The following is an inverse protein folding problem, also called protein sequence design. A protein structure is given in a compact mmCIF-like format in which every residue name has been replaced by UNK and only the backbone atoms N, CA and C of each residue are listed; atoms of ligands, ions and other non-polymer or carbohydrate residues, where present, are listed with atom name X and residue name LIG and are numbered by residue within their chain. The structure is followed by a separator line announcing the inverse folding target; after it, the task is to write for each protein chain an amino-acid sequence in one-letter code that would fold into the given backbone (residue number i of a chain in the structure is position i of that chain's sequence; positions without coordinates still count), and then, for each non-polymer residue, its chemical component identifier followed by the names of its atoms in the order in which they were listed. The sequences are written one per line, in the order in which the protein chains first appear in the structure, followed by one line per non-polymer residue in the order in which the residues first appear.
data_IF_552752067132
#
_entry.id   IF_552752067132
#
_cell.length_a   1.000
_cell.length_b   1.000
_cell.length_c   1.000
_cell.angle_alpha   90.00
_cell.angle_beta   90.00
_cell.angle_gamma   90.00
#
_symmetry.space_group_name_H-M   'P 1'
#
loop_
_entity.id
_entity.type
_entity.pdbx_description
1 polymer ?
#
# COMPACT_ATOMS: atom_id res chain seq x y z
N UNK A 1 19.65 26.35 -38.56
CA UNK A 1 20.33 26.17 -37.35
C UNK A 1 19.34 26.07 -35.93
N UNK A 2 18.77 24.77 -35.72
CA UNK A 2 17.83 25.50 -34.23
C UNK A 2 18.47 25.81 -33.27
N UNK A 3 18.44 26.47 -32.49
CA UNK A 3 19.05 26.80 -31.39
C UNK A 3 18.16 26.27 -30.27
N UNK A 4 18.66 25.34 -29.18
CA UNK A 4 17.86 24.47 -28.51
C UNK A 4 18.41 25.29 -26.77
N UNK A 5 17.70 26.55 -26.47
CA UNK A 5 18.20 26.41 -25.49
C UNK A 5 16.96 25.92 -24.04
N UNK A 6 18.83 24.98 -23.33
CA UNK A 6 18.45 24.09 -22.58
C UNK A 6 18.33 24.66 -21.21
N UNK A 7 16.71 25.38 -20.42
CA UNK A 7 16.80 25.20 -19.11
C UNK A 7 17.56 25.15 -18.37
N UNK A 8 18.62 25.72 -17.61
CA UNK A 8 19.33 25.35 -16.37
C UNK A 8 18.35 24.75 -15.28
N UNK A 9 18.17 23.97 -14.68
CA UNK A 9 18.39 22.86 -13.64
C UNK A 9 18.79 23.30 -12.43
N UNK A 10 17.94 23.74 -11.54
CA UNK A 10 18.10 24.99 -10.09
C UNK A 10 19.32 23.35 -9.30
N UNK A 11 20.24 23.19 -8.86
CA UNK A 11 20.60 22.21 -7.90
C UNK A 11 19.62 21.70 -7.11
N UNK A 12 19.40 20.58 -7.05
CA UNK A 12 18.62 19.55 -6.52
C UNK A 12 18.91 19.90 -4.98
N UNK A 13 18.06 20.38 -3.74
CA UNK A 13 19.06 20.67 -2.41
C UNK A 13 19.23 19.26 -2.00
N UNK A 14 20.39 19.21 -1.26
CA UNK A 14 20.65 18.03 -0.87
C UNK A 14 20.13 17.31 -0.18
N UNK A 15 19.67 16.64 0.22
CA UNK A 15 18.75 15.85 1.27
C UNK A 15 19.90 15.15 1.87
N UNK A 16 20.13 15.66 3.43
CA UNK A 16 20.39 15.31 4.49
C UNK A 16 19.98 13.43 4.62
N UNK A 17 20.88 12.60 4.43
CA UNK A 17 20.36 11.10 4.16
C UNK A 17 20.99 10.54 5.76
N UNK A 18 19.61 10.71 6.96
CA UNK A 18 20.06 10.21 8.16
C UNK A 18 19.56 8.84 8.09
N UNK A 19 20.25 7.85 8.61
CA UNK A 19 20.18 6.58 8.72
C UNK A 19 19.20 5.97 9.96
N UNK A 20 18.98 6.58 11.13
CA UNK A 20 18.03 6.33 11.87
C UNK A 20 16.97 7.56 11.93
N UNK A 21 15.31 7.34 12.56
CA UNK A 21 14.81 8.02 12.75
C UNK A 21 15.08 9.19 14.21
N UNK A 22 16.04 8.17 14.73
CA UNK A 22 15.92 8.93 16.13
C UNK A 22 17.15 10.52 15.69
N UNK A 23 18.00 9.96 14.52
CA UNK A 23 18.97 11.09 14.53
C UNK A 23 18.43 12.55 13.54
N UNK A 24 17.35 11.67 13.12
CA UNK A 24 16.54 12.77 12.13
C UNK A 24 15.21 13.86 13.07
N UNK A 25 14.91 12.76 13.91
CA UNK A 25 13.24 13.82 14.89
C UNK A 25 13.71 13.48 16.25
N UNK A 26 14.96 13.42 16.99
CA UNK A 26 15.50 13.23 17.97
C UNK A 26 14.44 11.91 18.95
N UNK A 27 14.98 12.47 20.14
CA UNK A 27 14.64 11.25 20.94
C UNK A 27 12.53 11.37 20.72
N UNK A 28 12.33 10.08 21.19
CA UNK A 28 11.06 10.07 21.40
C UNK A 28 10.45 10.50 22.77
N UNK A 29 9.53 11.24 22.49
CA UNK A 29 9.11 11.97 24.27
C UNK A 29 8.37 10.27 24.84
N UNK A 30 8.48 10.64 26.18
CA UNK A 30 7.38 9.81 27.28
C UNK A 30 6.03 9.63 26.77
N UNK A 31 5.35 9.04 26.69
CA UNK A 31 3.87 8.81 26.49
C UNK A 31 3.09 9.92 27.52
N UNK A 32 3.66 9.79 28.44
CA UNK A 32 2.81 10.87 29.32
C UNK A 32 1.52 10.33 30.40
N UNK A 33 1.06 11.39 31.22
CA UNK A 33 -0.02 11.03 31.88
C UNK A 33 -1.01 12.05 31.65
N UNK A 34 -0.48 13.50 31.14
CA UNK A 34 -1.43 14.26 30.96
C UNK A 34 -1.81 14.40 28.81
N UNK A 35 -3.19 15.15 28.87
CA UNK A 35 -3.28 15.51 27.57
C UNK A 35 -2.35 15.99 26.24
N UNK A 36 -1.48 16.90 27.11
CA UNK A 36 -0.62 17.93 26.46
C UNK A 36 0.64 17.23 26.35
N UNK A 37 0.91 15.91 27.21
CA UNK A 37 1.99 15.18 27.25
C UNK A 37 1.79 14.07 25.96
N UNK A 38 0.62 13.59 25.84
CA UNK A 38 -0.03 12.89 24.85
C UNK A 38 0.01 13.18 23.50
N UNK A 39 -0.46 14.40 23.36
CA UNK A 39 -0.71 15.22 22.06
C UNK A 39 1.22 15.30 21.53
N UNK A 40 2.19 15.96 22.33
CA UNK A 40 3.39 15.62 22.12
C UNK A 40 3.89 14.97 21.56
N UNK A 41 3.92 13.63 22.44
CA UNK A 41 3.66 11.73 21.98
C UNK A 41 3.49 12.02 20.50
N UNK A 42 2.17 12.16 20.17
CA UNK A 42 1.62 11.48 18.91
C UNK A 42 1.85 12.37 17.79
N UNK A 43 2.18 13.73 18.27
CA UNK A 43 2.71 14.82 16.88
C UNK A 43 4.57 14.22 16.61
N UNK A 44 4.95 13.35 17.41
CA UNK A 44 6.29 13.19 17.24
C UNK A 44 6.22 11.60 16.43
N UNK A 45 4.94 10.54 16.83
CA UNK A 45 5.03 9.86 16.10
C UNK A 45 4.02 9.97 14.62
N UNK A 46 3.04 10.70 14.64
CA UNK A 46 3.14 11.68 13.09
C UNK A 46 4.10 11.76 12.37
N UNK A 47 5.36 12.10 12.41
CA UNK A 47 6.37 12.76 11.94
C UNK A 47 7.62 11.74 11.96
N UNK A 48 7.22 10.60 12.70
CA UNK A 48 8.00 9.36 12.85
C UNK A 48 7.76 8.57 11.21
N UNK A 49 6.25 8.66 11.55
CA UNK A 49 5.58 7.38 10.47
C UNK A 49 5.75 8.36 9.11
N UNK A 50 5.54 9.30 9.29
CA UNK A 50 5.88 10.20 7.80
C UNK A 50 7.24 10.05 7.71
N UNK A 51 7.98 9.50 8.19
CA UNK A 51 9.72 9.63 8.22
C UNK A 51 9.79 7.83 7.25
N UNK A 52 9.06 7.05 8.06
CA UNK A 52 9.32 5.75 7.54
C UNK A 52 8.47 5.30 5.99
N UNK A 53 6.77 5.89 5.90
CA UNK A 53 6.98 6.15 4.67
C UNK A 53 7.37 6.32 3.59
N UNK A 54 8.11 7.45 3.77
CA UNK A 54 9.20 8.34 3.04
C UNK A 54 9.72 6.70 2.23
N UNK A 55 10.56 6.50 3.99
CA UNK A 55 11.96 5.66 3.56
C UNK A 55 11.46 4.24 2.67
N UNK A 56 9.85 4.06 2.83
CA UNK A 56 8.94 2.64 2.19
C UNK A 56 8.83 2.67 0.71
N UNK A 57 8.88 4.58 0.45
CA UNK A 57 8.56 4.58 -0.92
C UNK A 57 9.66 4.77 -1.58
N UNK A 58 10.57 5.32 -1.16
CA UNK A 58 12.07 5.20 -2.18
C UNK A 58 13.11 3.63 -1.92
N UNK A 59 12.05 2.86 -1.23
CA UNK A 59 12.42 1.12 -1.14
C UNK A 59 11.93 0.73 -2.60
N UNK A 60 10.78 0.25 -2.63
CA UNK A 60 9.95 0.35 -3.02
C UNK A 60 10.42 0.53 -4.33
N UNK A 61 10.14 2.01 -4.90
CA UNK A 61 10.54 2.68 -6.33
C UNK A 61 11.87 1.49 -6.76
N UNK A 62 12.68 1.51 -6.16
CA UNK A 62 14.01 0.74 -6.16
C UNK A 62 14.28 -0.46 -6.63
N UNK A 63 12.94 -1.07 -6.01
CA UNK A 63 12.72 -2.64 -5.78
C UNK A 63 11.54 -2.66 -7.85
N UNK A 64 11.27 -2.34 -7.80
CA UNK A 64 10.19 -2.18 -8.82
C UNK A 64 10.83 -2.16 -10.19
N UNK A 65 12.05 -1.12 -10.09
CA UNK A 65 13.03 -0.94 -11.31
C UNK A 65 13.86 -3.00 -11.39
N UNK A 66 13.93 -3.19 -10.48
CA UNK A 66 14.86 -4.35 -10.80
C UNK A 66 14.04 -5.52 -10.87
N UNK A 67 12.71 -5.62 -11.03
CA UNK A 67 11.82 -6.84 -11.11
C UNK A 67 11.60 -7.09 -12.66
N UNK A 68 12.22 -6.59 -13.32
CA UNK A 68 12.36 -7.14 -14.93
C UNK A 68 14.01 -8.22 -15.56
N UNK A 69 13.44 -9.24 -15.16
CA UNK A 69 14.86 -10.28 -16.14
C UNK A 69 16.15 -10.55 -14.54
N UNK A 70 15.05 -12.40 -14.26
CA UNK A 70 15.81 -13.59 -14.04
C UNK A 70 16.44 -13.31 -12.78
N UNK A 71 15.67 -13.38 -11.36
CA UNK A 71 16.70 -14.66 -10.91
C UNK A 71 15.59 -15.47 -9.53
N UNK A 72 15.65 -16.48 -9.36
CA UNK A 72 14.57 -16.97 -8.36
C UNK A 72 15.62 -17.32 -6.64
N UNK A 73 16.73 -16.51 -7.01
CA UNK A 73 17.15 -16.39 -5.31
C UNK A 73 17.75 -15.86 -4.24
N UNK A 74 16.97 -14.72 -3.92
CA UNK A 74 17.07 -13.92 -2.92
C UNK A 74 15.80 -13.80 -1.99
N UNK A 75 15.49 -14.63 -1.11
CA UNK A 75 14.88 -15.26 0.20
C UNK A 75 15.09 -13.79 1.00
N UNK A 76 14.39 -12.94 0.80
CA UNK A 76 14.07 -12.16 1.88
C UNK A 76 13.71 -12.53 3.09
N UNK A 77 14.58 -13.10 4.38
CA UNK A 77 13.85 -13.60 5.70
C UNK A 77 12.54 -12.78 5.84
N UNK A 78 11.24 -13.92 5.44
CA UNK A 78 10.09 -13.31 5.58
C UNK A 78 10.23 -13.48 7.29
N UNK A 79 9.46 -12.08 7.76
CA UNK A 79 9.80 -11.79 8.95
C UNK A 79 8.84 -13.05 9.74
N UNK A 80 8.92 -13.93 10.56
CA UNK A 80 8.24 -15.41 10.82
C UNK A 80 7.16 -14.55 12.08
N UNK A 81 6.51 -13.77 11.39
CA UNK A 81 4.96 -13.77 12.12
C UNK A 81 4.06 -13.88 11.70
N UNK A 82 2.36 -14.09 12.32
CA UNK A 82 1.69 -14.92 11.45
C UNK A 82 1.18 -14.64 10.23
N UNK A 83 1.13 -15.38 9.40
CA UNK A 83 0.84 -14.64 7.50
C UNK A 83 -0.57 -13.96 8.05
N UNK A 84 -0.67 -12.64 8.17
CA UNK A 84 -1.30 -11.54 8.31
C UNK A 84 -1.00 -10.73 7.27
N UNK A 85 -0.40 -11.37 6.24
CA UNK A 85 -0.41 -10.45 5.40
C UNK A 85 -1.24 -10.43 5.01
N UNK A 86 -1.34 -8.89 4.25
CA UNK A 86 -2.60 -8.64 3.24
C UNK A 86 -3.14 -9.48 2.42
N UNK A 87 -1.55 -10.01 1.37
CA UNK A 87 -1.86 -10.96 0.43
C UNK A 87 -2.37 -12.33 0.88
N UNK A 88 -2.61 -12.98 2.36
CA UNK A 88 -3.05 -13.99 2.61
C UNK A 88 -4.28 -13.69 3.07
N UNK A 89 -4.85 -12.60 4.07
CA UNK A 89 -5.75 -12.33 3.98
C UNK A 89 -6.98 -12.22 2.29
N UNK A 90 -6.10 -11.47 1.64
CA UNK A 90 -7.16 -11.41 -0.09
C UNK A 90 -7.29 -12.83 -0.71
N UNK A 91 -6.22 -14.11 -0.39
CA UNK A 91 -6.16 -15.38 -0.91
C UNK A 91 -7.67 -15.63 -0.04
N UNK A 92 -7.12 -15.79 1.03
CA UNK A 92 -8.46 -16.15 1.80
C UNK A 92 -9.84 -16.18 1.60
N UNK A 93 -9.76 -14.72 1.48
CA UNK A 93 -11.30 -13.45 1.12
C UNK A 93 -11.26 -14.40 -0.29
N UNK A 94 -10.73 -14.26 -1.33
CA UNK A 94 -10.76 -14.96 -2.97
C UNK A 94 -11.41 -16.66 -2.75
N UNK A 95 -10.45 -17.45 -2.33
CA UNK A 95 -10.82 -18.99 -1.62
C UNK A 95 -12.15 -18.80 -0.88
N UNK A 96 -13.06 -18.02 -0.46
CA UNK A 96 -14.24 -18.38 0.27
C UNK A 96 -15.36 -17.58 -1.11
N UNK A 97 -15.25 -16.91 -1.67
CA UNK A 97 -16.01 -16.46 -2.98
C UNK A 97 -15.47 -17.61 -3.81
N UNK A 98 -14.96 -18.38 -3.81
CA UNK A 98 -14.98 -19.46 -5.49
C UNK A 98 -15.17 -20.50 -5.04
N UNK A 99 -15.12 -20.61 -3.82
CA UNK A 99 -15.69 -22.32 -3.29
C UNK A 99 -17.20 -22.33 -2.52
N UNK A 100 -17.83 -20.77 -2.04
CA UNK A 100 -19.21 -20.94 -1.57
C UNK A 100 -20.29 -21.00 -3.12
N UNK A 101 -20.98 -21.42 -2.75
CA UNK A 101 -22.58 -21.32 -3.25
C UNK A 101 -23.21 -19.76 -3.29
N UNK A 102 -23.31 -19.33 -4.72
CA UNK A 102 -23.86 -18.04 -4.85
C UNK A 102 -25.13 -18.38 -4.89
N UNK A 103 -25.65 -17.56 -4.33
CA UNK A 103 -27.13 -16.91 -4.72
C UNK A 103 -27.29 -15.22 -5.27
N UNK A 104 -27.55 -15.24 -6.72
CA UNK A 104 -27.59 -14.42 -7.26
C UNK A 104 -29.20 -13.68 -6.54
N UNK A 105 -29.01 -12.14 -6.30
CA UNK A 105 -29.90 -11.35 -5.64
C UNK A 105 -30.77 -10.49 -7.14
N UNK A 106 -29.91 -9.73 -7.91
CA UNK A 106 -30.11 -8.93 -8.59
C UNK A 106 -29.25 -8.66 -9.77
N UNK A 107 -29.72 -8.85 -10.94
CA UNK A 107 -28.47 -8.44 -12.05
C UNK A 107 -28.54 -7.16 -12.54
N UNK A 108 -27.66 -6.21 -12.84
CA UNK A 108 -28.15 -4.69 -13.02
C UNK A 108 -27.32 -4.08 -14.07
N UNK A 109 -27.87 -3.50 -15.20
CA UNK A 109 -26.95 -3.25 -16.90
C UNK A 109 -26.12 -2.14 -15.76
N UNK A 110 -24.86 -2.51 -16.64
CA UNK A 110 -24.42 -0.59 -16.25
C UNK A 110 -23.82 0.17 -17.67
N UNK A 111 -23.35 1.53 -17.36
CA UNK A 111 -23.24 1.95 -18.70
C UNK A 111 -22.27 1.40 -19.81
N UNK A 112 -21.96 0.51 -19.18
CA UNK A 112 -21.12 -0.42 -21.12
C UNK A 112 -21.89 -1.69 -21.33
N UNK A 113 -22.23 -1.90 -22.37
CA UNK A 113 -22.80 -2.95 -22.81
C UNK A 113 -21.77 -4.36 -22.31
N UNK A 114 -22.11 -5.43 -22.58
CA UNK A 114 -21.34 -6.45 -22.05
C UNK A 114 -20.90 -6.41 -20.31
N UNK A 115 -21.14 -5.51 -19.60
CA UNK A 115 -20.66 -5.57 -18.55
C UNK A 115 -22.38 -5.48 -17.64
N UNK A 116 -22.41 -6.32 -16.45
CA UNK A 116 -23.65 -6.47 -15.89
C UNK A 116 -22.87 -6.24 -14.49
N UNK A 117 -23.35 -5.81 -13.06
CA UNK A 117 -23.44 -5.53 -11.63
C UNK A 117 -24.09 -6.57 -11.30
N UNK A 118 -23.67 -7.95 -10.94
CA UNK A 118 -24.02 -8.43 -10.02
C UNK A 118 -24.11 -8.54 -8.49
N UNK A 119 -25.33 -8.33 -7.80
CA UNK A 119 -25.51 -8.65 -6.40
C UNK A 119 -25.74 -9.97 -6.12
N UNK A 120 -24.92 -10.86 -5.70
CA UNK A 120 -24.79 -12.06 -5.13
C UNK A 120 -24.79 -12.22 -3.55
N UNK A 121 -25.61 -13.41 -2.97
CA UNK A 121 -25.13 -13.82 -1.29
C UNK A 121 -23.82 -14.62 -1.55
N UNK A 122 -23.23 -14.95 -0.58
CA UNK A 122 -22.06 -15.52 -1.04
C UNK A 122 -21.88 -16.14 1.08
N UNK A 123 -22.36 -17.30 1.16
CA UNK A 123 -22.32 -17.18 2.35
C UNK A 123 -23.59 -16.63 3.57
N UNK A 124 -22.92 -15.66 4.22
CA UNK A 124 -23.79 -14.56 5.12
C UNK A 124 -23.79 -13.29 4.40
N UNK A 125 -22.17 -13.38 3.12
CA UNK A 125 -22.27 -11.54 2.94
C UNK A 125 -22.74 -11.51 1.57
N UNK A 126 -22.80 -10.03 1.69
CA UNK A 126 -23.67 -9.94 0.21
C UNK A 126 -22.02 -9.06 -0.58
N UNK A 127 -22.28 -9.77 -1.58
CA UNK A 127 -21.07 -8.85 -2.44
C UNK A 127 -21.41 -8.20 -4.14
N UNK A 128 -21.09 -7.55 -4.47
CA UNK A 128 -20.91 -6.86 -5.40
C UNK A 128 -20.08 -7.11 -6.23
N UNK A 129 -20.14 -7.90 -7.43
CA UNK A 129 -19.55 -8.92 -8.73
C UNK A 129 -19.83 -8.56 -10.16
N UNK A 130 -18.59 -8.09 -10.46
CA UNK A 130 -18.61 -7.30 -12.15
C UNK A 130 -19.11 -8.70 -12.96
N UNK A 131 -19.79 -8.60 -13.72
CA UNK A 131 -19.97 -9.90 -14.69
C UNK A 131 -19.73 -9.35 -16.07
N UNK A 132 -18.65 -9.88 -16.80
CA UNK A 132 -18.27 -9.70 -18.06
C UNK A 132 -18.93 -11.14 -19.10
N UNK A 133 -19.84 -10.31 -19.97
CA UNK A 133 -20.63 -10.95 -20.63
C UNK A 133 -19.51 -11.29 -22.48
N UNK A 134 -19.23 -12.42 -23.10
CA UNK A 134 -18.41 -12.15 -24.40
C UNK A 134 -19.71 -12.05 -24.94
#
# INVERSE_FOLDING_TARGET
VANVSKRKRDPTPEKKVYRTYREALGPPPKFGTTKEERLVWLEYHKKKWAWQKEARGMTSSKKKSRVGQNDATLAVPNPRGPSTTLGGFLQKAQHTLLNSTWQIIQIAPTNAPGVLRVWALVGSELHQIRLIVP
#
